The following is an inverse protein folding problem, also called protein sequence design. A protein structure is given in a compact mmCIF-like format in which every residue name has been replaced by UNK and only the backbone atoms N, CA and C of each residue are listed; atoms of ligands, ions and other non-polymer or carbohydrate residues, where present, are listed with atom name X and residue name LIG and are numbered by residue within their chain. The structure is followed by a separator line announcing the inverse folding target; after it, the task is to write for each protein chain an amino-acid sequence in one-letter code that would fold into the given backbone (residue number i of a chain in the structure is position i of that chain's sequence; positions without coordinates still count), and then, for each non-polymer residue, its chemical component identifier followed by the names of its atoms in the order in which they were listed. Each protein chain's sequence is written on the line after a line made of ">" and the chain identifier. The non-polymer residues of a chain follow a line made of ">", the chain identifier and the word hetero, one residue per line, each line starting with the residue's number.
data_IF_582007581313
#
_entry.id   IF_582007581313
#
_cell.length_a   1.000
_cell.length_b   1.000
_cell.length_c   1.000
_cell.angle_alpha   90.00
_cell.angle_beta   90.00
_cell.angle_gamma   90.00
#
_symmetry.space_group_name_H-M   'P 1'
#
loop_
_entity.id
_entity.type
_entity.pdbx_description
1 polymer ?
#
# COMPACT_ATOMS: atom_id res chain seq x y z
N UNK A 1 5.30 5.06 15.33
CA UNK A 1 3.79 4.59 14.31
C UNK A 1 3.93 4.36 13.56
N UNK A 2 4.37 5.63 12.55
CA UNK A 2 4.56 5.24 11.15
C UNK A 2 5.92 5.20 10.72
N UNK A 3 6.60 5.12 11.40
CA UNK A 3 8.32 4.40 11.58
C UNK A 3 8.65 3.57 12.03
N UNK A 4 7.70 2.90 12.84
CA UNK A 4 7.71 1.42 13.08
C UNK A 4 7.38 0.43 11.75
N UNK A 5 6.38 0.86 10.94
CA UNK A 5 5.86 0.36 10.02
C UNK A 5 6.80 -0.09 8.80
N UNK A 6 7.84 0.94 8.62
CA UNK A 6 8.74 1.25 7.96
C UNK A 6 10.16 0.46 8.68
N UNK A 7 10.56 0.69 9.89
CA UNK A 7 11.72 -0.14 10.50
C UNK A 7 11.61 -1.40 11.02
N UNK A 8 10.11 -2.44 11.24
CA UNK A 8 10.33 -2.74 11.81
C UNK A 8 9.53 -4.27 10.68
N UNK A 9 9.16 -3.53 9.41
CA UNK A 9 8.68 -4.24 7.63
C UNK A 9 7.65 -5.25 8.46
N UNK A 10 7.33 -5.97 7.32
CA UNK A 10 6.73 -7.61 7.70
C UNK A 10 7.24 -8.65 7.10
N UNK A 11 8.04 -9.12 7.72
CA UNK A 11 8.84 -11.10 7.57
C UNK A 11 8.04 -11.51 6.61
N UNK A 12 6.51 -11.41 6.65
CA UNK A 12 6.07 -12.32 5.34
C UNK A 12 6.07 -11.31 4.42
N UNK A 13 6.35 -10.55 3.92
CA UNK A 13 6.93 -9.46 2.59
C UNK A 13 7.72 -10.23 1.68
N UNK A 14 8.65 -10.82 1.59
CA UNK A 14 9.38 -11.66 1.32
C UNK A 14 9.08 -13.18 1.08
N UNK A 15 8.61 -13.83 1.66
CA UNK A 15 7.97 -15.16 1.18
C UNK A 15 6.70 -14.97 0.26
N UNK A 16 5.68 -13.81 0.76
CA UNK A 16 4.90 -13.64 0.08
C UNK A 16 4.92 -13.43 -1.11
N UNK A 17 6.09 -12.48 -1.66
CA UNK A 17 6.36 -11.61 -3.01
C UNK A 17 7.16 -13.40 -3.93
N UNK A 18 7.97 -14.22 -3.27
CA UNK A 18 8.75 -14.93 -4.04
C UNK A 18 7.00 -16.00 -4.51
N UNK A 19 6.05 -15.93 -3.65
CA UNK A 19 4.65 -16.84 -4.20
C UNK A 19 3.74 -16.16 -5.18
N UNK A 20 3.98 -15.05 -5.21
CA UNK A 20 2.81 -13.93 -5.90
C UNK A 20 3.71 -12.56 -5.94
N UNK A 21 4.53 -12.73 -7.23
CA UNK A 21 4.91 -11.56 -7.77
C UNK A 21 4.57 -9.85 -8.03
N UNK A 22 3.24 -10.16 -8.54
CA UNK A 22 2.59 -9.13 -8.39
C UNK A 22 2.07 -8.42 -7.17
N UNK A 23 2.36 -8.73 -5.97
CA UNK A 23 2.50 -8.21 -4.41
C UNK A 23 3.64 -7.20 -5.00
N UNK A 24 5.02 -7.53 -5.29
CA UNK A 24 5.70 -6.61 -5.44
C UNK A 24 5.36 -5.17 -6.48
N UNK A 25 5.11 -5.54 -7.03
CA UNK A 25 4.26 -4.61 -8.20
C UNK A 25 3.25 -3.44 -8.00
N UNK A 26 2.86 -4.16 -6.67
CA UNK A 26 1.35 -3.47 -6.37
C UNK A 26 2.44 -2.68 -5.04
N UNK A 27 3.54 -3.24 -4.40
CA UNK A 27 4.34 -2.24 -3.41
C UNK A 27 4.58 -1.49 -4.03
N UNK A 28 5.85 -1.47 -4.96
CA UNK A 28 6.61 -0.43 -5.28
C UNK A 28 5.58 0.46 -6.34
N UNK A 29 4.42 0.28 -7.21
CA UNK A 29 3.85 1.53 -7.20
C UNK A 29 3.12 2.23 -5.96
N UNK A 30 2.97 1.67 -4.94
CA UNK A 30 2.71 2.69 -4.06
C UNK A 30 4.17 3.35 -3.02
N UNK A 31 5.27 2.94 -3.10
CA UNK A 31 6.32 3.57 -2.93
C UNK A 31 6.98 4.29 -3.36
N UNK A 32 6.92 4.46 -5.00
CA UNK A 32 7.00 5.33 -5.35
C UNK A 32 6.38 6.55 -5.82
N UNK A 33 5.21 6.50 -5.44
CA UNK A 33 4.21 7.72 -5.06
C UNK A 33 4.42 8.75 -4.14
N UNK A 34 4.71 10.13 -4.78
CA UNK A 34 5.16 10.68 -3.60
C UNK A 34 4.17 11.20 -2.63
N UNK A 35 3.24 10.83 -2.76
CA UNK A 35 2.17 10.64 -1.45
C UNK A 35 2.04 9.76 -0.58
N UNK A 36 2.96 8.67 -0.72
CA UNK A 36 2.80 7.55 0.31
C UNK A 36 3.90 8.27 1.14
N UNK A 37 3.82 7.90 2.64
CA UNK A 37 4.44 8.05 3.97
C UNK A 37 5.41 6.73 4.16
N UNK A 38 4.05 6.06 3.66
CA UNK A 38 4.81 4.26 4.00
C UNK A 38 3.54 3.46 3.09
N UNK A 39 4.43 2.05 2.33
CA UNK A 39 3.48 1.25 2.19
C UNK A 39 3.90 0.22 2.63
N UNK A 40 3.23 -0.88 2.93
CA UNK A 40 3.53 -1.96 3.55
C UNK A 40 2.24 -3.59 3.17
N UNK A 41 2.90 -4.41 3.22
CA UNK A 41 1.86 -5.91 3.21
C UNK A 41 0.66 -5.84 4.41
N UNK A 42 -0.26 -6.02 4.35
CA UNK A 42 -0.81 -5.83 5.76
C UNK A 42 -0.94 -7.89 6.03
N UNK A 43 -0.30 -8.39 7.38
CA UNK A 43 -0.48 -9.37 7.64
C UNK A 43 0.54 -10.43 6.29
N UNK A 44 -0.29 -11.40 5.91
CA UNK A 44 -0.05 -12.34 5.72
C UNK A 44 -0.12 -12.19 4.05
N UNK A 45 -0.72 -11.17 3.44
CA UNK A 45 -0.93 -10.45 1.95
C UNK A 45 -1.90 -11.52 1.58
N UNK A 46 -2.44 -11.56 0.30
CA UNK A 46 -1.69 -10.54 -0.40
C UNK A 46 -2.70 -9.11 -0.80
N UNK A 47 -3.68 -8.61 0.47
CA UNK A 47 -3.51 -7.10 0.43
C UNK A 47 -2.77 -6.55 1.08
N UNK A 48 -2.26 -5.06 0.46
CA UNK A 48 -1.54 -4.32 0.93
C UNK A 48 -1.99 -2.97 1.35
N UNK A 49 -1.41 -1.91 2.06
CA UNK A 49 -1.87 -0.49 2.24
C UNK A 49 -0.59 0.34 1.97
N UNK A 50 -1.12 1.50 1.63
CA UNK A 50 -0.48 2.99 1.65
C UNK A 50 -1.20 3.97 2.91
N UNK A 51 0.37 4.98 3.43
CA UNK A 51 -0.20 5.53 4.45
C UNK A 51 -0.17 7.31 3.66
N UNK A 52 -0.98 8.23 3.37
CA UNK A 52 -0.82 9.37 3.31
C UNK A 52 -0.89 10.14 4.67
N UNK A 53 -0.33 11.12 3.68
CA UNK A 53 -0.81 12.63 5.06
C UNK A 53 -2.43 12.89 5.54
N UNK A 54 -2.88 13.16 4.05
CA UNK A 54 -4.24 13.25 3.86
C UNK A 54 -4.95 12.26 3.47
N UNK A 55 -6.70 12.49 3.80
CA UNK A 55 -7.80 11.69 2.42
C UNK A 55 -7.73 11.98 1.36
N UNK A 56 -7.40 13.31 0.82
CA UNK A 56 -7.66 13.62 -0.38
C UNK A 56 -6.23 13.01 -1.20
N UNK A 57 -5.25 13.18 -0.48
CA UNK A 57 -3.99 12.50 -1.06
C UNK A 57 -4.27 10.83 -1.35
N UNK A 58 -4.80 10.23 -0.01
CA UNK A 58 -5.76 8.81 -0.42
C UNK A 58 -5.91 8.72 -1.20
N UNK A 59 -7.39 9.41 -2.11
CA UNK A 59 -8.54 9.22 -3.09
C UNK A 59 -7.95 9.50 -4.00
N UNK A 60 -6.42 10.81 -4.20
CA UNK A 60 -6.09 10.83 -5.43
C UNK A 60 -4.94 9.90 -5.74
N UNK A 61 -4.31 9.06 -5.03
CA UNK A 61 -3.85 7.97 -4.97
C UNK A 61 -4.39 6.70 -5.90
N UNK A 62 -5.46 6.31 -5.16
CA UNK A 62 -6.77 5.22 -5.25
C UNK A 62 -7.53 5.74 -7.10
N UNK A 63 -7.28 6.76 -7.10
CA UNK A 63 -7.81 6.56 -8.89
C UNK A 63 -6.37 6.68 -9.53
N UNK A 64 -5.33 7.29 -9.17
CA UNK A 64 -4.39 6.99 -10.50
C UNK A 64 -3.82 5.44 -10.32
N UNK A 65 -3.88 4.98 -9.21
CA UNK A 65 -3.89 3.45 -9.13
C UNK A 65 -4.89 2.30 -10.13
N UNK A 66 -6.43 2.86 -9.61
CA UNK A 66 -7.22 2.11 -10.53
C UNK A 66 -6.77 2.48 -12.02
N UNK A 67 -6.42 3.35 -12.33
CA UNK A 67 -6.66 3.92 -13.97
C UNK A 67 -5.55 3.23 -14.50
N UNK A 68 -4.16 3.25 -13.65
CA UNK A 68 -2.87 1.58 -14.68
C UNK A 68 -3.16 0.44 -14.15
N UNK A 69 -4.31 -0.19 -13.12
CA UNK A 69 -4.25 -1.40 -13.23
C UNK A 69 -5.58 -1.58 -13.15
N UNK A 70 -6.40 -1.84 -14.01
CA UNK A 70 -8.08 -1.97 -14.31
C UNK A 70 -8.60 -3.06 -13.24
N UNK A 71 -7.78 -4.30 -13.34
CA UNK A 71 -8.19 -4.98 -12.53
C UNK A 71 -7.73 -4.91 -11.01
N UNK A 72 -6.98 -4.44 -9.99
CA UNK A 72 -6.68 -4.05 -8.84
C UNK A 72 -7.96 -3.72 -8.33
N UNK A 73 -8.14 -4.26 -7.44
CA UNK A 73 -9.02 -4.01 -6.06
C UNK A 73 -8.85 -2.57 -5.27
N UNK A 74 -8.86 -1.24 -5.23
CA UNK A 74 -8.31 -0.48 -4.48
C UNK A 74 -9.62 0.45 -3.63
N UNK A 75 -9.53 0.71 -2.43
CA UNK A 75 -10.40 1.68 -1.86
C UNK A 75 -9.38 2.36 -0.47
N UNK A 76 -9.60 3.84 -0.93
CA UNK A 76 -9.24 4.59 -0.10
C UNK A 76 -10.02 4.63 1.11
N UNK A 77 -9.48 4.90 2.35
CA UNK A 77 -10.18 5.03 3.98
C UNK A 77 -9.00 6.04 4.35
N UNK A 78 -10.29 6.32 5.48
CA UNK A 78 -9.18 6.93 6.96
C UNK A 78 -9.27 5.77 8.07
N UNK A 79 -8.15 6.16 8.84
CA UNK A 79 -7.77 5.50 9.87
C UNK A 79 -8.11 6.00 10.98
N UNK A 80 -9.13 5.90 12.04
CA UNK A 80 -9.84 6.55 13.17
C UNK A 80 -10.52 7.42 12.83
N UNK A 81 -11.41 7.83 11.95
CA UNK A 81 -12.43 8.83 11.73
C UNK A 81 -13.64 8.09 12.70
N UNK A 82 -14.15 9.14 13.08
CA UNK A 82 -15.60 9.45 13.43
C UNK A 82 -16.74 9.13 12.53
#
# INVERSE_FOLDING_TARGET
>A
AVSAIESDGNDLEAPAAALMPDLVVLLDAMRADARAVCASQSGSGATCFALTQTGDDARAMARELAARNRDWWIRATTLGGA
#
